data_IF_156538331988
#
_entry.id   IF_156538331988
#
_cell.length_a   1.000
_cell.length_b   1.000
_cell.length_c   1.000
_cell.angle_alpha   90.00
_cell.angle_beta   90.00
_cell.angle_gamma   90.00
#
_symmetry.space_group_name_H-M   'P 1'
#
loop_
_entity.id
_entity.type
_entity.pdbx_description
1 polymer ?
#
# COMPACT_ATOMS: atom_id res chain seq x y z
N UNK A 1 -14.18 18.48 30.20
CA UNK A 1 -13.59 17.31 29.57
C UNK A 1 -12.52 18.05 29.09
N UNK A 2 -11.50 17.99 29.58
CA UNK A 2 -10.14 18.95 29.59
C UNK A 2 -8.90 17.98 29.03
N UNK A 3 -9.52 17.36 27.22
CA UNK A 3 -8.54 16.97 26.33
C UNK A 3 -8.47 18.03 25.33
N UNK A 4 -7.29 18.28 25.32
CA UNK A 4 -6.88 19.42 23.93
C UNK A 4 -7.64 18.60 22.86
N UNK A 5 -7.78 18.91 21.78
CA UNK A 5 -8.73 18.97 20.25
C UNK A 5 -6.81 17.85 19.59
N UNK A 6 -7.26 16.31 19.26
CA UNK A 6 -6.10 15.85 19.23
C UNK A 6 -6.17 15.71 17.33
N UNK A 7 -5.04 15.31 17.18
CA UNK A 7 -4.94 14.79 15.59
C UNK A 7 -6.25 13.44 15.19
N UNK A 8 -6.23 12.89 15.87
CA UNK A 8 -7.23 11.62 15.78
C UNK A 8 -8.83 12.40 15.62
N UNK A 9 -8.72 13.26 16.49
CA UNK A 9 -10.32 14.40 16.32
C UNK A 9 -10.19 14.91 15.45
N UNK A 10 -9.55 15.68 14.90
CA UNK A 10 -9.52 16.07 13.72
C UNK A 10 -9.49 15.60 12.34
N UNK A 11 -8.99 14.21 12.30
CA UNK A 11 -8.85 13.00 11.45
C UNK A 11 -10.45 12.29 11.68
N UNK A 12 -10.83 12.12 12.63
CA UNK A 12 -12.32 11.70 13.08
C UNK A 12 -13.74 12.57 12.26
N UNK A 13 -13.37 13.94 12.78
CA UNK A 13 -14.54 15.38 12.47
C UNK A 13 -14.35 15.27 11.15
N UNK A 14 -13.14 14.89 10.06
CA UNK A 14 -12.64 14.86 8.46
C UNK A 14 -13.67 13.86 7.96
N UNK A 15 -13.60 12.63 8.54
CA UNK A 15 -14.23 11.44 8.03
C UNK A 15 -15.87 11.60 8.01
N UNK A 16 -16.46 11.80 9.25
CA UNK A 16 -17.98 12.29 9.08
C UNK A 16 -17.99 13.01 8.39
N UNK A 17 -17.15 14.34 7.97
CA UNK A 17 -17.47 15.74 6.88
C UNK A 17 -17.83 14.59 5.53
N UNK A 18 -16.56 14.02 4.70
CA UNK A 18 -16.45 13.69 3.91
C UNK A 18 -17.84 12.27 3.61
N UNK A 19 -18.17 11.60 4.90
CA UNK A 19 -19.35 10.49 4.36
C UNK A 19 -20.85 10.87 4.27
N UNK A 20 -20.65 12.49 4.17
CA UNK A 20 -21.98 13.05 4.09
C UNK A 20 -21.87 13.72 2.77
N UNK A 21 -20.78 13.74 2.00
CA UNK A 21 -20.68 13.97 0.82
C UNK A 21 -21.02 13.19 -0.46
N UNK A 22 -21.89 13.61 -1.14
CA UNK A 22 -22.80 12.92 -2.63
C UNK A 22 -22.12 11.99 -3.20
N UNK A 23 -21.99 10.90 -3.22
CA UNK A 23 -21.37 10.18 -4.93
C UNK A 23 -20.77 10.36 -5.36
N UNK A 24 -21.58 11.71 -6.40
CA UNK A 24 -21.38 11.94 -7.63
C UNK A 24 -20.59 13.57 -7.35
N UNK A 25 -20.71 14.16 -6.14
CA UNK A 25 -19.72 15.42 -6.09
C UNK A 25 -18.25 14.81 -5.69
N UNK A 26 -18.56 13.46 -4.87
CA UNK A 26 -17.29 12.62 -4.63
C UNK A 26 -16.26 12.44 -6.15
N UNK A 27 -17.03 11.58 -7.15
CA UNK A 27 -16.55 11.54 -8.06
C UNK A 27 -16.20 12.79 -9.06
N UNK A 28 -16.80 13.85 -8.82
CA UNK A 28 -16.92 14.85 -9.54
C UNK A 28 -14.91 15.46 -9.32
N UNK A 29 -15.07 15.71 -8.08
CA UNK A 29 -14.01 16.26 -7.39
C UNK A 29 -12.92 15.37 -7.69
N UNK A 30 -12.79 13.92 -7.92
CA UNK A 30 -11.52 12.99 -8.20
C UNK A 30 -11.18 12.94 -9.83
N UNK A 31 -12.83 13.33 -10.37
CA UNK A 31 -12.58 13.89 -11.92
C UNK A 31 -11.26 14.92 -12.20
N UNK A 32 -11.93 15.76 -11.82
CA UNK A 32 -10.83 17.22 -11.92
C UNK A 32 -9.43 17.50 -11.26
N UNK A 33 -9.53 16.01 -10.01
CA UNK A 33 -7.62 16.32 -9.91
C UNK A 33 -6.93 15.01 -10.84
N UNK A 34 -7.95 14.76 -11.36
CA UNK A 34 -6.90 13.67 -12.75
C UNK A 34 -6.09 14.80 -13.29
N UNK A 35 -6.49 16.07 -13.59
CA UNK A 35 -6.28 16.99 -14.56
C UNK A 35 -5.25 18.11 -14.19
N UNK A 36 -5.39 17.95 -13.28
CA UNK A 36 -4.70 18.98 -12.55
C UNK A 36 -3.17 18.46 -11.44
N UNK A 37 -2.12 17.72 -11.76
CA UNK A 37 -0.88 17.45 -11.17
C UNK A 37 -0.11 18.17 -10.59
N UNK A 38 0.32 18.99 -10.02
CA UNK A 38 1.69 19.14 -9.31
C UNK A 38 1.42 19.03 -8.03
N UNK A 39 2.40 18.17 -7.07
CA UNK A 39 3.10 17.97 -5.53
C UNK A 39 2.05 16.99 -4.76
N UNK A 40 0.93 16.06 -5.86
CA UNK A 40 0.20 15.19 -4.48
C UNK A 40 1.44 13.79 -4.35
N UNK A 41 1.88 13.20 -3.27
CA UNK A 41 2.78 12.12 -2.84
C UNK A 41 2.14 10.44 -4.11
N UNK A 42 2.96 9.92 -4.59
CA UNK A 42 2.44 8.98 -5.77
C UNK A 42 1.69 8.26 -5.25
N UNK A 43 1.58 7.80 -4.08
CA UNK A 43 0.50 6.94 -2.81
C UNK A 43 -0.78 7.16 -2.48
N UNK A 44 -1.03 8.59 -2.66
CA UNK A 44 -2.05 9.22 -2.74
C UNK A 44 -2.58 9.43 -3.78
N UNK A 45 -2.35 10.10 -4.28
CA UNK A 45 -2.73 10.22 -6.29
C UNK A 45 -3.16 8.56 -6.75
N UNK A 46 -2.68 7.68 -6.16
CA UNK A 46 -2.89 6.23 -6.53
C UNK A 46 -4.25 5.77 -5.97
N UNK A 47 -4.10 6.19 -4.61
CA UNK A 47 -5.24 5.86 -3.57
C UNK A 47 -6.54 6.87 -4.35
N UNK A 48 -6.23 8.05 -4.61
CA UNK A 48 -7.56 8.59 -5.20
C UNK A 48 -8.01 8.60 -6.70
N UNK A 49 -7.00 7.85 -7.74
CA UNK A 49 -7.24 7.20 -9.14
C UNK A 49 -8.14 6.08 -8.16
N UNK A 50 -7.50 5.51 -7.54
CA UNK A 50 -8.22 3.54 -7.16
C UNK A 50 -9.99 4.21 -6.55
N UNK A 51 -10.01 5.21 -5.99
CA UNK A 51 -11.25 5.83 -5.82
C UNK A 51 -12.31 6.34 -6.51
N UNK A 52 -11.62 6.85 -7.62
CA UNK A 52 -12.72 7.52 -8.57
C UNK A 52 -12.98 6.08 -9.46
N UNK A 53 -12.03 4.71 -9.48
CA UNK A 53 -12.16 3.98 -9.95
C UNK A 53 -13.90 3.06 -9.30
N UNK A 54 -13.79 3.37 -7.83
CA UNK A 54 -15.07 2.26 -7.12
C UNK A 54 -16.75 3.04 -7.94
N UNK A 55 -17.58 1.77 -7.37
CA UNK A 55 -18.49 2.29 -8.54
C UNK A 55 -19.43 3.28 -7.11
N UNK A 56 -18.84 3.73 -5.85
CA UNK A 56 -19.18 4.44 -4.51
C UNK A 56 -18.07 4.73 -3.78
N UNK A 57 -17.31 5.26 -4.20
CA UNK A 57 -16.25 6.27 -3.52
C UNK A 57 -16.76 6.06 -1.88
N UNK A 58 -17.75 6.99 -1.69
CA UNK A 58 -18.06 7.02 -0.08
C UNK A 58 -18.15 6.04 0.69
N UNK A 59 -19.04 4.52 0.15
CA UNK A 59 -18.97 3.39 0.72
C UNK A 59 -17.24 2.97 1.31
N UNK A 60 -16.20 3.13 0.37
CA UNK A 60 -15.18 2.30 0.86
C UNK A 60 -13.96 3.98 1.54
N UNK A 61 -14.27 5.21 1.58
CA UNK A 61 -13.25 6.48 1.93
C UNK A 61 -12.78 5.81 2.91
N UNK A 62 -13.31 5.61 4.02
CA UNK A 62 -13.05 5.12 5.21
C UNK A 62 -12.20 3.64 5.62
N UNK A 63 -12.25 2.81 4.49
CA UNK A 63 -10.98 1.33 4.41
C UNK A 63 -9.72 2.41 4.69
N UNK A 64 -8.79 1.23 5.46
CA UNK A 64 -7.37 1.70 5.93
C UNK A 64 -6.86 2.05 5.01
N UNK A 65 -6.81 1.74 3.28
CA UNK A 65 -6.03 2.32 2.11
C UNK A 65 -6.32 3.40 1.68
N UNK A 66 -7.21 4.15 2.26
CA UNK A 66 -7.62 5.51 1.34
C UNK A 66 -7.48 6.61 2.69
N UNK A 67 -7.24 6.34 3.61
CA UNK A 67 -7.06 7.36 4.88
C UNK A 67 -6.19 8.37 5.06
N UNK A 68 -4.68 7.66 3.89
CA UNK A 68 -3.86 8.89 3.89
C UNK A 68 -4.22 9.78 2.45
N UNK A 69 -5.50 9.74 1.79
CA UNK A 69 -5.67 10.34 0.41
C UNK A 69 -7.08 11.15 1.06
N UNK A 70 -7.60 10.96 2.08
CA UNK A 70 -8.86 11.90 2.98
C UNK A 70 -8.80 12.96 3.28
N UNK A 71 -7.55 13.54 3.48
CA UNK A 71 -7.32 15.46 3.47
C UNK A 71 -7.11 15.99 1.87
N UNK A 72 -6.36 15.12 1.14
CA UNK A 72 -6.35 15.54 -0.29
C UNK A 72 -7.70 15.44 -0.86
N UNK A 73 -8.60 14.10 -0.53
CA UNK A 73 -9.73 14.50 -1.24
C UNK A 73 -10.65 15.49 -0.51
N UNK A 74 -10.63 15.97 0.54
CA UNK A 74 -11.47 16.73 1.25
C UNK A 74 -11.09 18.19 0.98
N UNK A 75 -9.60 18.70 0.56
CA UNK A 75 -9.45 19.81 -0.02
C UNK A 75 -10.12 19.39 -1.61
N UNK A 76 -9.76 18.54 -2.02
CA UNK A 76 -10.62 18.76 -3.26
C UNK A 76 -11.93 18.97 -3.60
N UNK A 77 -12.68 18.25 -2.62
CA UNK A 77 -14.39 18.81 -2.89
C UNK A 77 -14.71 19.78 -2.08
N UNK A 78 -13.06 20.33 -1.08
CA UNK A 78 -13.55 21.73 -0.78
C UNK A 78 -12.89 23.19 -1.11
N UNK A 79 -11.99 23.10 -2.36
CA UNK A 79 -11.12 23.87 -3.21
C UNK A 79 -11.61 25.29 -3.43
N UNK A 80 -12.67 24.97 -3.83
CA UNK A 80 -13.83 26.30 -4.39
C UNK A 80 -14.41 26.67 -3.49
N UNK A 81 -14.30 26.29 -2.15
CA UNK A 81 -15.37 27.11 -1.45
C UNK A 81 -14.50 27.74 -0.40
N UNK A 82 -13.10 27.12 0.35
CA UNK A 82 -12.04 27.71 0.48
C UNK A 82 -11.36 28.50 -0.12
N UNK A 83 -11.13 29.07 -1.44
CA UNK A 83 -10.88 29.90 -2.26
C UNK A 83 -11.78 30.81 -1.72
N UNK A 84 -12.97 30.88 -1.98
CA UNK A 84 -14.35 31.79 -1.92
C UNK A 84 -14.23 32.76 -0.34
N UNK A 85 -13.87 32.09 0.59
CA UNK A 85 -13.88 31.88 2.04
C UNK A 85 -12.65 32.67 2.14
N UNK A 86 -11.25 32.71 2.02
CA UNK A 86 -10.41 33.57 1.43
C UNK A 86 -10.79 34.85 1.12
N UNK A 87 -11.31 34.60 0.07
CA UNK A 87 -11.52 36.09 -0.67
C UNK A 87 -12.40 36.85 0.28
N UNK A 88 -13.22 36.09 1.33
CA UNK A 88 -14.50 37.16 1.73
C UNK A 88 -13.39 37.74 3.23
N UNK A 89 -12.88 36.78 3.76
CA UNK A 89 -11.83 37.12 4.54
C UNK A 89 -11.01 38.18 4.65
N UNK A 90 -10.80 38.55 3.23
CA UNK A 90 -9.63 39.22 2.87
C UNK A 90 -8.13 39.27 3.52
N UNK A 91 -7.57 40.03 4.47
CA UNK A 91 -6.19 40.05 5.59
C UNK A 91 -6.47 39.54 6.37
N UNK A 92 -7.72 38.74 6.44
CA UNK A 92 -8.30 38.19 8.21
C UNK A 92 -8.11 36.77 7.74
N UNK A 93 -7.78 36.12 6.24
CA UNK A 93 -7.84 34.79 5.76
C UNK A 93 -6.68 33.82 6.84
N UNK A 94 -5.45 33.90 7.03
CA UNK A 94 -4.93 33.63 8.27
C UNK A 94 -4.97 33.02 9.87
N UNK A 95 -5.81 34.01 10.31
CA UNK A 95 -5.80 33.64 11.20
C UNK A 95 -7.57 34.97 11.42
N UNK A 96 -8.95 34.25 11.23
CA UNK A 96 -9.85 34.92 11.27
C UNK A 96 -10.22 34.65 12.97
N UNK A 97 -11.20 35.75 13.40
CA UNK A 97 -12.02 35.75 14.47
C UNK A 97 -13.25 34.87 14.37
N UNK A 98 -13.82 34.12 15.17
CA UNK A 98 -14.81 33.95 14.83
C UNK A 98 -16.25 34.32 14.56
N UNK A 99 -16.55 35.67 14.89
CA UNK A 99 -17.70 36.43 13.92
C UNK A 99 -17.17 37.12 12.31
N UNK A 100 -15.95 37.09 11.88
CA UNK A 100 -15.23 37.08 10.63
C UNK A 100 -15.42 36.05 9.77
N UNK A 101 -15.07 34.77 10.46
CA UNK A 101 -15.88 33.72 10.35
C UNK A 101 -17.29 33.43 9.93
N UNK A 102 -17.90 33.76 10.85
CA UNK A 102 -19.00 33.70 10.91
C UNK A 102 -19.68 34.33 9.06
N UNK A 103 -19.13 35.47 9.52
CA UNK A 103 -19.87 36.67 8.37
C UNK A 103 -18.98 36.08 7.51
N UNK A 104 -17.94 35.52 6.56
CA UNK A 104 -17.33 35.11 5.86
C UNK A 104 -18.10 33.94 5.19
N UNK A 105 -18.74 33.05 6.15
CA UNK A 105 -19.68 31.94 6.09
C UNK A 105 -20.54 31.91 5.36
N UNK A 106 -21.37 32.97 6.03
CA UNK A 106 -23.15 33.34 5.32
C UNK A 106 -22.75 33.71 3.95
N UNK A 107 -21.92 34.53 3.65
CA UNK A 107 -21.77 35.08 2.25
C UNK A 107 -21.52 33.81 1.20
N UNK A 108 -20.96 32.92 1.74
CA UNK A 108 -20.21 31.87 0.88
C UNK A 108 -21.81 30.89 1.01
N UNK A 109 -22.74 30.89 1.57
CA UNK A 109 -23.70 30.21 2.10
C UNK A 109 -24.71 29.61 0.93
N UNK A 110 -24.64 31.02 -0.12
CA UNK A 110 -25.65 30.76 -1.22
C UNK A 110 -24.63 30.33 -2.02
N UNK A 111 -23.32 30.02 -2.41
CA UNK A 111 -22.87 29.22 -3.51
C UNK A 111 -22.37 27.54 -2.93
N UNK A 112 -22.50 27.42 -1.75
CA UNK A 112 -21.67 26.11 -1.70
C UNK A 112 -23.15 25.35 -0.59
N UNK A 113 -23.21 24.01 -0.38
CA UNK A 113 -23.86 23.49 0.65
C UNK A 113 -23.72 23.53 1.65
N UNK A 114 -24.07 23.50 3.30
CA UNK A 114 -23.71 22.85 4.08
C UNK A 114 -22.58 21.66 4.41
N UNK A 115 -23.35 20.77 3.59
CA UNK A 115 -21.90 19.49 3.59
C UNK A 115 -20.75 20.20 3.37
N UNK A 116 -20.85 21.27 2.27
CA UNK A 116 -19.40 21.22 1.36
C UNK A 116 -18.43 22.43 2.41
N UNK A 117 -19.58 23.12 2.82
CA UNK A 117 -18.70 24.04 4.01
C UNK A 117 -18.26 23.31 5.30
N UNK A 118 -19.19 22.16 5.79
CA UNK A 118 -18.27 21.13 6.86
C UNK A 118 -17.47 20.66 6.37
N UNK A 119 -17.08 20.55 5.30
CA UNK A 119 -15.91 19.42 4.64
C UNK A 119 -14.84 20.32 4.61
N UNK A 120 -15.26 21.32 4.38
CA UNK A 120 -14.11 22.66 4.23
C UNK A 120 -13.45 23.44 5.22
N UNK A 121 -14.52 23.29 6.83
CA UNK A 121 -14.45 23.30 8.06
C UNK A 121 -13.21 22.30 8.56
N UNK A 122 -13.76 20.94 8.28
CA UNK A 122 -13.30 20.08 8.41
C UNK A 122 -11.74 19.48 7.87
N UNK A 123 -11.62 19.96 6.74
CA UNK A 123 -10.53 20.46 5.64
C UNK A 123 -9.52 21.01 6.72
N UNK A 124 -9.54 22.27 6.85
CA UNK A 124 -9.23 23.28 7.61
C UNK A 124 -8.40 22.93 9.07
N UNK A 125 -9.26 22.03 9.97
CA UNK A 125 -9.16 21.84 11.05
C UNK A 125 -8.04 20.92 10.69
N UNK A 126 -8.19 19.86 9.88
CA UNK A 126 -6.93 18.85 10.16
C UNK A 126 -5.58 19.33 9.47
N UNK A 127 -5.55 20.03 8.72
CA UNK A 127 -4.29 20.89 8.89
C UNK A 127 -3.35 21.73 9.72
N UNK A 128 -2.44 21.94 9.54
CA UNK A 128 -1.79 23.31 10.76
C UNK A 128 -1.68 24.52 10.59
N UNK A 129 -2.82 25.20 10.04
CA UNK A 129 -3.10 26.41 9.84
C UNK A 129 -3.47 27.01 11.67
N UNK A 130 -3.83 28.58 10.97
CA UNK A 130 -3.62 29.19 12.22
C UNK A 130 -5.23 29.12 13.11
N UNK A 131 -6.23 29.06 12.21
CA UNK A 131 -7.48 28.50 11.93
C UNK A 131 -7.88 27.62 12.33
N UNK A 132 -7.26 26.60 12.59
CA UNK A 132 -7.54 24.85 12.72
C UNK A 132 -8.22 24.61 14.06
N UNK A 133 -8.14 24.99 14.89
CA UNK A 133 -8.79 24.93 16.15
C UNK A 133 -10.39 25.66 16.11
N UNK A 134 -9.96 27.07 15.71
CA UNK A 134 -11.78 27.56 15.66
C UNK A 134 -12.72 26.88 14.35
N UNK A 135 -12.12 26.27 13.24
CA UNK A 135 -12.78 25.69 12.44
C UNK A 135 -13.25 24.62 12.90
N UNK A 136 -12.30 23.36 13.84
CA UNK A 136 -12.88 22.42 14.69
C UNK A 136 -14.13 22.64 15.32
N UNK A 137 -13.79 24.35 16.39
CA UNK A 137 -14.78 24.06 17.31
C UNK A 137 -15.77 24.66 16.45
N UNK A 138 -16.12 25.00 15.22
CA UNK A 138 -17.19 25.09 14.75
C UNK A 138 -18.11 24.61 14.05
N UNK A 139 -17.39 23.31 13.21
CA UNK A 139 -17.70 22.54 12.90
C UNK A 139 -18.41 21.39 13.92
N UNK A 140 -17.85 21.47 14.79
CA UNK A 140 -18.30 20.40 16.42
C UNK A 140 -19.08 21.49 17.06
N UNK A 141 -19.72 22.28 16.85
CA UNK A 141 -20.76 22.79 17.58
C UNK A 141 -21.87 23.28 17.01
N UNK A 142 -21.91 23.95 15.81
CA UNK A 142 -22.65 24.54 14.43
C UNK A 142 -23.87 23.40 14.34
N UNK A 143 -24.82 23.46 14.37
CA UNK A 143 -25.55 22.37 13.65
C UNK A 143 -26.14 22.09 12.14
N UNK A 144 -25.51 23.16 11.74
CA UNK A 144 -25.91 23.68 10.16
C UNK A 144 -25.35 22.43 9.01
N UNK A 145 -23.76 22.22 9.53
CA UNK A 145 -22.76 21.56 8.84
C UNK A 145 -23.28 20.00 9.73
N UNK A 146 -24.03 19.91 10.04
CA UNK A 146 -24.31 18.46 11.18
C UNK A 146 -23.31 17.60 11.97
N UNK A 147 -22.09 18.06 11.83
CA UNK A 147 -20.78 17.56 12.39
C UNK A 147 -20.84 17.41 14.02
N UNK A 148 -22.06 17.86 14.75
CA UNK A 148 -21.78 17.51 16.28
C UNK A 148 -21.76 16.62 16.91
N UNK A 149 -22.21 15.45 15.55
CA UNK A 149 -21.97 14.37 16.30
C UNK A 149 -20.86 13.26 16.18
N UNK A 150 -19.76 13.92 15.51
CA UNK A 150 -18.54 13.41 14.84
C UNK A 150 -17.58 12.43 15.68
N UNK A 151 -17.74 13.32 17.17
CA UNK A 151 -16.90 12.09 18.13
C UNK A 151 -17.92 10.89 17.85
N UNK A 152 -19.01 10.63 17.98
CA UNK A 152 -19.42 9.25 17.65
C UNK A 152 -19.03 8.27 16.18
N UNK A 153 -18.88 8.88 15.48
CA UNK A 153 -18.49 8.99 14.17
C UNK A 153 -17.62 7.55 13.99
N UNK A 154 -17.77 6.18 13.70
CA UNK A 154 -16.62 5.40 13.59
C UNK A 154 -16.62 4.42 15.23
N UNK A 155 -16.95 5.13 15.93
CA UNK A 155 -17.93 4.02 17.16
C UNK A 155 -18.75 2.81 16.47
N UNK A 156 -17.99 1.66 16.37
CA UNK A 156 -19.21 0.89 16.15
C UNK A 156 -19.42 0.46 17.51
N UNK A 157 -20.67 0.82 17.68
CA UNK A 157 -21.93 0.37 18.52
C UNK A 157 -20.93 -1.05 18.75
N UNK A 158 -21.00 -1.73 19.75
CA UNK A 158 -20.70 -3.52 19.82
C UNK A 158 -22.11 -3.94 19.71
N UNK A 159 -22.30 -4.62 18.39
CA UNK A 159 -23.82 -5.12 18.10
C UNK A 159 -23.36 -6.25 19.33
N UNK A 160 -24.72 -6.72 19.98
CA UNK A 160 -24.61 -7.62 20.88
C UNK A 160 -23.95 -8.69 19.60
N UNK A 161 -22.92 -9.94 19.76
CA UNK A 161 -23.08 -10.72 18.61
C UNK A 161 -24.12 -11.72 18.57
N UNK A 162 -24.78 -11.66 17.75
CA UNK A 162 -25.81 -13.09 18.30
C UNK A 162 -25.57 -14.01 18.36
N UNK A 163 -25.90 -14.25 19.45
CA UNK A 163 -25.55 -15.66 20.60
C UNK A 163 -25.68 -16.99 19.37
N UNK A 164 -24.41 -17.78 19.58
CA UNK A 164 -23.93 -18.86 18.89
C UNK A 164 -24.67 -20.30 18.68
N UNK A 165 -25.73 -19.57 17.44
CA UNK A 165 -26.42 -20.84 17.38
C UNK A 165 -25.77 -22.14 17.09
N UNK A 166 -25.99 -23.00 17.87
CA UNK A 166 -25.19 -23.99 17.84
C UNK A 166 -25.19 -24.77 16.72
N UNK A 167 -23.48 -25.10 16.73
CA UNK A 167 -22.77 -25.78 15.34
C UNK A 167 -23.78 -27.21 15.27
N UNK A 168 -24.64 -27.53 14.05
CA UNK A 168 -25.29 -28.54 14.15
C UNK A 168 -24.01 -29.68 13.48
N UNK A 169 -24.24 -30.32 14.49
CA UNK A 169 -23.37 -31.26 14.50
C UNK A 169 -23.27 -32.10 12.88
N UNK A 170 -22.28 -31.89 11.84
CA UNK A 170 -22.04 -32.38 10.89
C UNK A 170 -21.52 -34.05 10.68
N UNK A 171 -22.56 -34.83 10.64
CA UNK A 171 -22.29 -35.97 10.63
C UNK A 171 -20.63 -36.72 10.16
N UNK A 172 -20.18 -38.07 10.57
CA UNK A 172 -19.12 -38.18 9.83
C UNK A 172 -19.34 -38.25 8.77
N UNK A 173 -20.60 -39.09 7.97
CA UNK A 173 -20.76 -38.97 6.94
C UNK A 173 -20.44 -38.25 5.86
N UNK A 174 -20.72 -36.49 6.48
CA UNK A 174 -20.98 -35.70 5.49
C UNK A 174 -19.30 -34.69 5.57
N UNK A 175 -18.52 -35.41 6.50
CA UNK A 175 -17.17 -34.98 6.12
C UNK A 175 -16.43 -35.95 5.65
N UNK A 176 -16.91 -37.22 5.38
CA UNK A 176 -16.06 -38.30 4.40
C UNK A 176 -16.42 -37.74 2.49
N UNK A 177 -17.86 -37.03 2.83
CA UNK A 177 -18.60 -36.47 1.32
C UNK A 177 -17.69 -35.56 1.19
N UNK A 178 -17.13 -34.68 2.32
CA UNK A 178 -16.72 -33.63 1.71
C UNK A 178 -15.41 -33.44 1.35
N UNK A 179 -14.44 -34.48 2.14
CA UNK A 179 -13.27 -35.19 1.99
C UNK A 179 -12.87 -35.61 0.28
N UNK A 180 -14.22 -36.28 0.13
CA UNK A 180 -13.77 -36.71 -1.46
C UNK A 180 -14.19 -35.58 -2.46
N UNK A 181 -14.94 -34.99 -2.01
CA UNK A 181 -15.37 -33.61 -3.17
C UNK A 181 -13.64 -33.08 -2.84
N UNK A 182 -13.33 -32.38 -2.34
CA UNK A 182 -11.62 -31.84 -1.76
C UNK A 182 -10.54 -32.57 -2.83
N UNK A 183 -10.91 -33.94 -2.85
CA UNK A 183 -9.65 -34.97 -3.03
C UNK A 183 -10.11 -35.15 -4.88
N UNK A 184 -11.12 -35.02 -5.34
CA UNK A 184 -11.43 -34.96 -5.95
C UNK A 184 -11.13 -33.53 -7.23
N UNK A 185 -11.80 -32.46 -6.61
CA UNK A 185 -11.19 -31.29 -6.57
C UNK A 185 -9.90 -30.91 -7.02
N UNK A 186 -8.90 -31.21 -6.55
CA UNK A 186 -7.46 -31.26 -6.40
C UNK A 186 -7.06 -32.53 -7.04
N UNK A 187 -7.49 -33.66 -7.93
CA UNK A 187 -6.99 -34.56 -8.79
C UNK A 187 -7.22 -33.72 -9.79
N UNK A 188 -8.66 -32.70 -10.18
CA UNK A 188 -9.01 -32.69 -11.17
C UNK A 188 -7.57 -31.37 -11.93
N UNK A 189 -7.33 -30.59 -10.90
CA UNK A 189 -6.72 -29.13 -10.87
C UNK A 189 -5.25 -29.46 -11.15
N UNK A 190 -5.30 -31.05 -10.44
CA UNK A 190 -3.69 -31.42 -11.31
C UNK A 190 -3.34 -32.25 -12.42
N UNK A 191 -4.68 -32.59 -12.87
CA UNK A 191 -4.86 -32.98 -14.39
C UNK A 191 -4.69 -32.01 -15.36
N UNK A 192 -5.63 -31.10 -14.70
CA UNK A 192 -5.71 -29.78 -15.94
C UNK A 192 -4.34 -28.87 -16.04
N UNK A 193 -3.29 -29.08 -14.83
CA UNK A 193 -2.41 -28.35 -14.70
C UNK A 193 -1.37 -28.95 -15.87
N UNK A 194 -1.48 -30.23 -15.30
CA UNK A 194 -0.22 -31.45 -16.59
C UNK A 194 -0.54 -31.37 -18.18
N UNK A 195 -2.02 -31.10 -18.12
CA UNK A 195 -2.69 -30.92 -19.56
C UNK A 195 -2.22 -29.37 -20.39
N UNK A 196 -2.29 -28.65 -18.85
CA UNK A 196 -1.36 -27.06 -19.74
C UNK A 196 0.03 -27.36 -19.63
N UNK A 197 0.41 -28.31 -18.67
CA UNK A 197 2.42 -28.38 -19.20
C UNK A 197 2.40 -28.77 -20.39
N UNK A 198 1.98 -30.22 -20.66
CA UNK A 198 1.96 -30.67 -22.09
C UNK A 198 1.66 -30.09 -23.28
N UNK A 199 0.40 -29.49 -23.37
CA UNK A 199 0.09 -28.11 -23.77
C UNK A 199 1.23 -27.51 -24.68
N UNK A 200 1.78 -27.06 -22.84
CA UNK A 200 2.80 -25.60 -23.45
C UNK A 200 4.47 -26.14 -23.77
N UNK A 201 4.40 -27.54 -23.08
CA UNK A 201 5.46 -28.37 -23.82
C UNK A 201 5.60 -28.56 -25.55
N UNK A 202 4.43 -29.14 -26.04
CA UNK A 202 4.29 -29.14 -26.99
C UNK A 202 4.11 -27.73 -28.21
N UNK A 203 4.01 -26.29 -27.95
CA UNK A 203 3.94 -25.28 -28.27
C UNK A 203 5.21 -24.74 -28.38
N UNK A 204 6.17 -25.26 -27.47
CA UNK A 204 7.84 -25.18 -27.52
C UNK A 204 8.37 -25.87 -28.51
N UNK A 205 7.79 -27.42 -28.61
CA UNK A 205 8.62 -28.15 -29.80
C UNK A 205 8.13 -27.33 -30.54
N UNK A 206 6.79 -26.84 -31.48
CA UNK A 206 6.54 -26.54 -32.35
C UNK A 206 7.50 -25.34 -32.74
N UNK A 207 7.39 -24.50 -32.00
CA UNK A 207 8.03 -23.21 -32.05
C UNK A 207 9.54 -23.12 -32.21
N UNK A 208 10.18 -24.95 -31.50
CA UNK A 208 11.50 -25.09 -31.93
C UNK A 208 11.80 -25.63 -33.33
N UNK A 209 11.15 -26.10 -33.79
CA UNK A 209 10.74 -26.69 -35.49
C UNK A 209 10.84 -24.95 -36.05
N UNK A 210 10.04 -24.47 -36.18
CA UNK A 210 10.13 -23.61 -37.02
C UNK A 210 11.13 -22.51 -37.03
N UNK A 211 11.56 -22.73 -35.86
CA UNK A 211 13.00 -21.66 -35.22
C UNK A 211 14.37 -22.56 -36.32
N UNK A 212 14.09 -23.88 -36.39
CA UNK A 212 15.07 -24.79 -37.24
C UNK A 212 15.09 -24.31 -38.55
N UNK A 213 13.70 -24.08 -39.03
CA UNK A 213 13.42 -24.31 -40.41
C UNK A 213 13.96 -22.69 -41.04
N UNK A 214 13.76 -22.12 -39.73
CA UNK A 214 14.54 -20.66 -40.60
C UNK A 214 16.01 -19.98 -40.32
N UNK A 215 16.40 -21.44 -39.44
CA UNK A 215 18.24 -21.89 -39.01
C UNK A 215 18.79 -22.52 -39.84
N UNK A 216 17.96 -23.09 -40.86
CA UNK A 216 19.24 -23.90 -41.97
C UNK A 216 20.17 -22.96 -43.11
N UNK A 217 19.64 -21.95 -43.23
CA UNK A 217 20.22 -20.96 -44.25
C UNK A 217 21.28 -19.92 -43.03
N UNK A 218 22.32 -20.70 -42.49
CA UNK A 218 23.21 -19.99 -41.83
C UNK A 218 24.49 -20.80 -41.55
N UNK A 219 25.15 -21.28 -42.15
CA UNK A 219 26.63 -22.23 -41.64
C UNK A 219 27.53 -21.89 -40.55
N UNK A 220 27.82 -23.05 -40.04
CA UNK A 220 29.32 -22.77 -39.10
C UNK A 220 29.04 -23.14 -37.75
N UNK A 221 29.37 -24.04 -36.66
CA UNK A 221 29.88 -24.63 -35.84
C UNK A 221 29.55 -24.70 -34.63
N UNK A 222 29.48 -25.41 -33.72
CA UNK A 222 28.99 -25.85 -32.24
C UNK A 222 29.78 -25.80 -30.97
N UNK A 223 29.00 -25.28 -30.18
CA UNK A 223 29.22 -25.06 -28.41
C UNK A 223 27.74 -25.47 -27.98
N UNK A 224 27.90 -26.47 -27.05
CA UNK A 224 26.88 -27.42 -26.64
C UNK A 224 26.11 -26.57 -25.71
N UNK A 225 25.12 -26.99 -25.27
CA UNK A 225 23.93 -25.65 -24.25
C UNK A 225 24.46 -26.40 -22.80
N UNK A 226 25.47 -25.15 -22.40
CA UNK A 226 25.81 -24.81 -20.48
C UNK A 226 24.77 -25.29 -20.15
N UNK A 227 24.74 -25.72 -18.99
CA UNK A 227 23.91 -25.69 -18.07
C UNK A 227 24.02 -23.83 -17.52
N UNK A 228 23.05 -23.48 -16.87
CA UNK A 228 22.85 -22.08 -16.26
C UNK A 228 23.60 -22.06 -15.36
N UNK A 229 24.82 -21.64 -15.20
CA UNK A 229 25.89 -21.20 -14.40
C UNK A 229 25.33 -20.08 -13.19
N UNK A 230 25.63 -20.63 -11.83
CA UNK A 230 26.01 -20.37 -10.84
C UNK A 230 26.28 -18.72 -11.23
N UNK A 231 25.43 -17.55 -11.17
CA UNK A 231 25.92 -16.32 -11.74
C UNK A 231 26.57 -15.93 -10.75
N UNK A 232 27.82 -15.33 -11.02
CA UNK A 232 28.81 -14.53 -9.94
C UNK A 232 28.49 -13.13 -9.70
N UNK A 233 28.35 -12.59 -8.35
CA UNK A 233 28.09 -11.33 -7.93
C UNK A 233 28.08 -10.11 -8.61
N UNK A 234 27.21 -8.99 -9.05
CA UNK A 234 27.41 -8.15 -9.76
C UNK A 234 28.19 -7.74 -9.33
N UNK A 235 29.46 -6.59 -10.10
CA UNK A 235 29.92 -5.53 -9.56
C UNK A 235 29.44 -4.31 -9.74
N UNK A 236 29.67 -4.02 -8.21
CA UNK A 236 28.74 -2.99 -7.54
C UNK A 236 29.81 -1.52 -7.74
N UNK A 237 28.84 -0.73 -7.82
CA UNK A 237 29.17 0.76 -8.68
C UNK A 237 28.56 1.42 -7.13
N UNK A 238 28.02 1.47 -6.21
CA UNK A 238 27.33 2.17 -5.56
C UNK A 238 27.43 1.20 -4.20
N UNK A 239 28.27 1.57 -2.83
CA UNK A 239 28.04 0.81 -1.65
C UNK A 239 26.47 0.90 -0.82
N UNK A 240 26.31 -0.01 0.27
CA UNK A 240 25.05 0.20 1.11
C UNK A 240 25.46 1.76 2.00
N UNK A 241 25.03 1.91 2.44
CA UNK A 241 24.38 3.21 3.51
C UNK A 241 24.13 2.28 4.56
N UNK A 242 25.56 2.09 5.29
CA UNK A 242 25.00 1.54 6.98
C UNK A 242 25.58 2.37 7.88
N UNK A 243 24.70 2.06 9.10
CA UNK A 243 24.92 3.12 10.15
C UNK A 243 26.18 3.06 10.78
N UNK A 244 26.61 4.10 11.82
CA UNK A 244 28.10 3.45 12.62
C UNK A 244 27.93 2.39 13.35
N UNK A 245 27.05 2.21 14.17
CA UNK A 245 26.82 0.61 14.92
C UNK A 245 27.09 -0.39 13.44
N UNK A 246 25.97 -0.23 12.92
CA UNK A 246 26.27 -1.38 11.64
C UNK A 246 27.24 -1.49 11.09
N UNK A 247 27.86 -0.60 10.73
CA UNK A 247 29.69 -0.66 9.96
C UNK A 247 30.32 -1.47 11.04
N UNK A 248 30.53 -1.18 12.68
CA UNK A 248 31.35 -1.67 13.58
C UNK A 248 30.91 -3.33 13.52
N UNK A 249 29.60 -3.64 13.13
CA UNK A 249 29.47 -5.21 13.26
C UNK A 249 29.45 -6.32 11.78
N UNK A 250 29.31 -5.58 10.70
CA UNK A 250 28.66 -5.83 9.41
C UNK A 250 30.42 -5.50 8.12
N UNK A 251 30.12 -6.79 8.09
CA UNK A 251 30.94 -6.15 6.66
C UNK A 251 30.56 -5.87 4.97
N UNK A 252 30.24 -4.22 4.79
CA UNK A 252 29.37 -4.32 3.35
C UNK A 252 30.19 -4.84 2.68
N UNK A 253 31.71 -5.14 2.57
CA UNK A 253 31.88 -6.26 1.45
C UNK A 253 31.44 -7.93 1.30
N UNK A 254 31.19 -8.41 2.18
CA UNK A 254 30.92 -9.80 2.00
C UNK A 254 30.45 -10.36 0.78
N UNK A 255 30.53 -11.32 0.02
CA UNK A 255 30.47 -11.70 -0.55
C UNK A 255 29.32 -12.07 -1.22
N UNK A 256 28.35 -12.08 -0.45
CA UNK A 256 26.79 -12.23 -0.74
C UNK A 256 26.40 -10.74 -0.54
N UNK A 257 26.45 -9.53 -0.68
CA UNK A 257 26.04 -8.41 -0.69
C UNK A 257 25.23 -8.24 -2.35
N UNK A 258 24.33 -8.16 -2.12
CA UNK A 258 23.55 -7.85 -2.99
C UNK A 258 23.06 -9.18 -3.72
N UNK A 259 23.10 -9.91 -3.23
CA UNK A 259 22.61 -11.73 -2.91
C UNK A 259 21.35 -11.01 -2.63
N UNK A 260 20.00 -12.19 -3.37
CA UNK A 260 18.46 -12.38 -2.36
C UNK A 260 18.95 -13.82 -1.80
N UNK A 261 18.42 -13.55 -0.63
CA UNK A 261 18.50 -15.03 0.30
C UNK A 261 17.34 -15.18 0.55
N UNK A 262 16.47 -16.12 1.05
CA UNK A 262 15.31 -16.91 2.01
C UNK A 262 15.64 -16.28 3.63
N UNK A 263 14.97 -15.62 4.26
CA UNK A 263 15.57 -15.35 5.73
C UNK A 263 14.14 -15.07 6.39
N UNK A 264 13.85 -15.71 8.26
CA UNK A 264 12.70 -15.21 8.47
C UNK A 264 12.68 -13.87 8.76
N UNK A 265 11.31 -13.65 8.57
CA UNK A 265 11.19 -12.25 8.75
C UNK A 265 10.29 -11.99 9.91
N UNK A 266 10.38 -11.17 11.05
CA UNK A 266 9.38 -10.98 12.21
C UNK A 266 8.28 -10.10 11.85
N UNK A 267 7.03 -10.05 12.36
CA UNK A 267 6.05 -9.31 11.94
C UNK A 267 6.11 -8.35 13.39
N UNK A 268 6.31 -6.39 12.28
CA UNK A 268 6.18 -5.61 13.63
C UNK A 268 4.93 -5.70 14.14
N UNK A 269 3.68 -6.43 13.75
CA UNK A 269 2.19 -5.93 14.17
C UNK A 269 1.41 -7.51 13.73
N UNK A 270 0.88 -8.47 14.72
CA UNK A 270 -0.21 -8.89 14.63
C UNK A 270 -0.87 -8.98 13.29
N UNK A 271 -0.79 -9.64 12.24
CA UNK A 271 -1.42 -10.01 11.13
C UNK A 271 -3.07 -10.09 11.84
N UNK A 272 -3.98 -9.36 11.66
CA UNK A 272 -5.20 -9.41 12.38
C UNK A 272 -5.85 -10.36 11.64
N UNK A 273 -5.41 -10.94 9.81
CA UNK A 273 -6.01 -11.90 9.35
C UNK A 273 -5.43 -13.49 9.42
N UNK A 274 -4.46 -13.51 10.30
CA UNK A 274 -3.25 -14.33 10.71
C UNK A 274 -2.56 -13.96 12.03
N UNK A 275 -3.84 -14.59 12.82
CA UNK A 275 -3.02 -13.45 14.51
C UNK A 275 -2.43 -14.73 15.62
N UNK A 276 -1.78 -16.17 14.23
CA UNK A 276 -1.22 -17.05 15.29
C UNK A 276 0.31 -17.18 14.29
N UNK A 277 0.23 -15.95 13.43
CA UNK A 277 1.94 -15.98 12.62
C UNK A 277 2.90 -14.85 13.03
N UNK A 278 3.77 -15.05 13.93
CA UNK A 278 4.79 -14.31 14.31
C UNK A 278 5.95 -13.63 13.51
N UNK A 279 5.51 -14.24 11.95
CA UNK A 279 6.78 -13.57 10.98
C UNK A 279 6.28 -14.65 9.81
N UNK A 280 6.92 -14.65 8.77
CA UNK A 280 7.10 -15.16 7.77
C UNK A 280 8.22 -15.53 6.90
N UNK A 281 8.97 -16.63 6.31
CA UNK A 281 9.97 -16.69 5.63
C UNK A 281 9.79 -15.90 4.67
N UNK A 282 10.83 -14.62 3.67
CA UNK A 282 10.54 -14.00 2.53
C UNK A 282 12.05 -14.25 2.04
N UNK A 283 11.93 -13.41 0.15
CA UNK A 283 13.20 -13.13 0.08
C UNK A 283 13.71 -11.41 0.57
N UNK A 284 14.64 -11.81 1.04
CA UNK A 284 15.45 -10.95 1.51
C UNK A 284 16.77 -10.36 0.53
N UNK A 285 16.85 -9.13 0.29
CA UNK A 285 18.00 -8.71 -0.12
C UNK A 285 19.41 -8.44 0.78
N UNK A 286 20.64 -8.73 0.63
CA UNK A 286 21.85 -8.92 1.88
C UNK A 286 22.54 -7.83 1.54
N UNK A 287 23.04 -6.64 2.22
CA UNK A 287 23.46 -5.27 2.35
C UNK A 287 24.52 -5.48 2.55
N UNK A 288 24.98 -6.58 4.28
CA UNK A 288 26.45 -6.84 4.64
C UNK A 288 25.84 -8.05 5.32
N UNK A 289 27.80 -8.54 5.51
CA UNK A 289 27.23 -9.57 6.12
C UNK A 289 28.75 -9.99 7.00
N UNK A 290 28.51 -10.91 7.50
CA UNK A 290 29.58 -11.64 8.68
C UNK A 290 29.32 -12.93 8.60
N UNK A 291 30.32 -13.72 9.32
CA UNK A 291 30.67 -15.22 8.57
C UNK A 291 29.72 -15.81 9.17
N UNK A 292 28.14 -15.26 9.89
CA UNK A 292 27.37 -16.00 10.81
C UNK A 292 26.43 -15.17 10.92
N UNK A 293 26.12 -14.29 10.69
CA UNK A 293 25.04 -13.53 10.23
C UNK A 293 24.65 -12.52 8.97
N UNK A 294 23.40 -12.24 8.39
CA UNK A 294 23.27 -11.22 7.52
C UNK A 294 22.58 -10.40 7.68
N UNK A 295 22.73 -9.06 7.31
CA UNK A 295 22.27 -7.67 7.76
C UNK A 295 21.00 -7.53 6.35
N UNK A 296 20.09 -7.95 6.74
CA UNK A 296 18.97 -7.71 5.08
C UNK A 296 18.13 -6.52 5.12
N UNK A 297 17.67 -6.69 3.97
CA UNK A 297 16.27 -5.86 3.41
C UNK A 297 15.60 -6.75 2.81
N UNK A 298 14.44 -6.85 3.66
CA UNK A 298 13.44 -7.84 3.22
C UNK A 298 12.48 -7.29 1.87
N UNK A 299 12.23 -8.16 1.08
CA UNK A 299 11.26 -8.36 0.07
C UNK A 299 9.78 -8.34 0.41
N UNK A 300 8.84 -7.73 -0.17
CA UNK A 300 7.43 -7.65 -0.40
C UNK A 300 6.83 -7.25 -1.28
N UNK A 301 6.04 -8.49 -1.59
CA UNK A 301 5.07 -9.17 -3.19
C UNK A 301 4.04 -7.61 -2.72
N UNK A 302 3.71 -7.29 -4.53
CA UNK A 302 2.58 -6.61 -4.82
C UNK A 302 1.70 -6.86 -4.05
N UNK A 303 0.78 -5.96 -2.86
CA UNK A 303 -0.78 -5.95 -2.51
C UNK A 303 -0.12 -6.43 -1.17
N UNK A 304 1.17 -6.55 -0.24
CA UNK A 304 1.62 -6.50 1.03
C UNK A 304 1.74 -5.14 1.22
N UNK A 305 1.61 -5.46 2.69
CA UNK A 305 1.55 -3.95 3.89
C UNK A 305 2.73 -2.98 3.58
N UNK A 306 3.83 -3.37 3.55
CA UNK A 306 4.68 -2.55 3.32
C UNK A 306 5.43 -3.03 1.68
N UNK A 307 5.08 -3.29 0.81
CA UNK A 307 4.94 -2.63 -0.59
C UNK A 307 4.07 -1.63 -0.67
N UNK A 308 3.39 -1.15 0.14
CA UNK A 308 2.65 0.49 0.03
C UNK A 308 3.29 1.08 0.54
N UNK A 309 4.65 1.09 1.53
CA UNK A 309 5.18 1.90 1.93
C UNK A 309 6.12 2.68 1.29
N UNK A 310 5.76 4.24 1.35
CA UNK A 310 6.41 5.72 0.65
C UNK A 310 7.75 4.87 0.49
N UNK A 311 8.66 4.33 1.77
CA UNK A 311 9.80 4.02 1.90
C UNK A 311 10.74 3.07 1.51
N UNK A 312 9.50 1.71 0.61
CA UNK A 312 9.74 0.78 0.28
C UNK A 312 10.16 0.85 -1.26
N UNK A 313 11.16 0.36 -1.80
CA UNK A 313 11.57 0.57 -3.14
C UNK A 313 11.40 -0.73 -3.80
N UNK A 314 10.51 -0.25 -5.48
CA UNK A 314 10.12 -1.10 -6.32
C UNK A 314 11.42 -1.84 -7.27
N UNK A 315 11.41 -2.80 -6.95
CA UNK A 315 12.46 -3.87 -8.26
C UNK A 315 11.87 -3.52 -9.44
N UNK A 316 12.79 -2.72 -10.56
CA UNK A 316 12.77 -3.34 -12.21
C UNK A 316 13.10 -4.49 -12.48
N UNK A 317 14.54 -5.52 -11.75
CA UNK A 317 14.69 -6.56 -12.54
C UNK A 317 14.48 -7.48 -11.59
N UNK A 318 12.96 -7.42 -10.70
CA UNK A 318 12.73 -8.80 -9.82
C UNK A 318 12.82 -10.15 -10.48
N UNK A 319 12.67 -10.62 -11.43
CA UNK A 319 12.91 -11.79 -12.14
C UNK A 319 13.70 -12.25 -12.32
N UNK A 320 14.93 -11.30 -12.35
CA UNK A 320 16.30 -11.75 -12.66
C UNK A 320 17.44 -11.88 -11.53
N UNK A 321 16.52 -11.12 -10.65
CA UNK A 321 16.83 -11.02 -9.02
C UNK A 321 16.53 -12.51 -8.53
N UNK A 322 15.56 -13.53 -9.13
CA UNK A 322 15.23 -14.62 -7.95
C UNK A 322 13.75 -14.28 -7.52
N UNK A 323 13.84 -13.05 -7.50
CA UNK A 323 11.78 -12.83 -7.39
C UNK A 323 10.58 -13.29 -7.89
N UNK A 324 9.85 -14.28 -7.59
CA UNK A 324 8.82 -14.83 -8.19
C UNK A 324 7.56 -13.80 -8.83
N UNK A 325 7.31 -12.91 -8.45
CA UNK A 325 6.31 -11.51 -8.53
C UNK A 325 7.07 -10.22 -8.45
N UNK A 326 6.59 -8.97 -8.94
CA UNK A 326 7.35 -7.93 -8.42
C UNK A 326 6.80 -7.78 -6.90
N UNK A 327 8.35 -6.92 -6.62
CA UNK A 327 8.72 -6.94 -5.07
C UNK A 327 9.27 -5.36 -5.14
N UNK A 328 8.65 -5.02 -3.83
CA UNK A 328 9.01 -3.78 -3.54
C UNK A 328 10.06 -4.58 -1.97
N UNK A 329 11.42 -3.34 -2.02
CA UNK A 329 12.29 -3.90 -0.68
C UNK A 329 12.02 -2.61 0.33
N UNK A 330 12.02 -2.97 1.46
CA UNK A 330 12.02 -2.51 2.34
C UNK A 330 13.20 -1.48 3.10
N UNK A 331 13.50 -0.11 3.52
CA UNK A 331 14.08 0.65 3.83
C UNK A 331 15.16 -0.23 5.13
N UNK A 332 14.22 -0.65 5.38
CA UNK A 332 14.51 -1.02 6.95
C UNK A 332 16.02 -2.41 6.88
N UNK A 333 16.50 -2.45 7.58
CA UNK A 333 17.46 -3.80 7.71
C UNK A 333 17.25 -4.48 8.96
N UNK A 334 16.97 -5.48 8.77
CA UNK A 334 17.06 -6.74 10.09
C UNK A 334 18.68 -7.60 9.97
N UNK A 335 18.74 -8.11 11.30
CA UNK A 335 20.16 -8.89 10.92
C UNK A 335 19.22 -10.17 11.03
N UNK A 336 19.68 -11.11 10.55
CA UNK A 336 19.37 -12.45 10.51
C UNK A 336 20.35 -13.44 10.45
N UNK A 337 20.18 -14.50 10.68
CA UNK A 337 21.19 -16.01 10.75
C UNK A 337 21.74 -16.03 9.41
N UNK A 338 22.96 -16.46 9.25
CA UNK A 338 23.72 -16.73 7.68
C UNK A 338 23.03 -17.88 7.58
N UNK A 339 22.26 -18.40 6.51
CA UNK A 339 21.49 -19.88 6.14
C UNK A 339 22.02 -20.33 4.83
N UNK A 340 22.42 -21.28 4.49
CA UNK A 340 22.09 -21.93 2.82
C UNK A 340 23.66 -21.82 2.55
N UNK A 341 23.75 -22.44 0.92
CA UNK A 341 24.75 -22.40 0.89
C UNK A 341 25.58 -21.03 -0.30
N UNK A 342 24.37 -20.31 -0.35
CA UNK A 342 24.69 -18.99 -1.21
C UNK A 342 22.92 -18.08 -1.46
N UNK A 343 23.10 -17.21 -2.27
CA UNK A 343 22.15 -16.47 -2.60
C UNK A 343 21.37 -17.17 -3.77
N UNK A 344 19.85 -16.90 -3.72
CA UNK A 344 19.32 -17.73 -4.91
C UNK A 344 18.84 -17.13 -6.08
N UNK A 345 20.15 -15.90 -6.15
CA UNK A 345 19.66 -14.01 -6.91
C UNK A 345 20.60 -13.58 -6.53
N UNK A 346 20.92 -12.55 -7.84
CA UNK A 346 21.31 -11.10 -7.48
C UNK A 346 20.48 -10.27 -8.10
N UNK A 347 20.44 -8.84 -7.10
CA UNK A 347 20.46 -7.35 -7.99
C UNK A 347 21.29 -7.19 -8.82
N UNK A 348 20.16 -6.71 -9.90
CA UNK A 348 20.76 -5.69 -10.77
C UNK A 348 21.47 -4.93 -10.61
N UNK A 349 22.83 -3.71 -10.49
CA UNK A 349 23.18 -2.77 -10.51
C UNK A 349 22.16 -1.34 -10.21
N UNK A 350 20.99 -1.39 -11.47
CA UNK A 350 20.57 -0.66 -11.43
C UNK A 350 19.65 -0.43 -9.97
N UNK A 351 19.20 -1.90 -9.68
CA UNK A 351 17.89 -2.06 -8.31
C UNK A 351 18.59 -1.62 -7.49
N UNK A 352 20.08 -1.86 -7.33
CA UNK A 352 20.74 -2.35 -6.10
C UNK A 352 20.98 -0.65 -5.56
N UNK A 353 21.66 0.46 -6.78
CA UNK A 353 21.87 1.86 -6.20
C UNK A 353 20.46 2.49 -6.16
N UNK A 354 18.89 1.98 -6.63
CA UNK A 354 17.73 2.94 -6.07
C UNK A 354 17.57 2.46 -4.82
N UNK A 355 18.09 1.20 -3.92
CA UNK A 355 17.61 1.26 -2.62
C UNK A 355 18.17 2.55 -1.58
N UNK A 356 18.87 3.43 -2.31
CA UNK A 356 19.63 4.83 -1.50
C UNK A 356 19.76 5.76 -1.81
#
# INVERSE_FOLDING_TARGET
>A
MEGGITESDRMTMLRAAVAKVGRDEVKSALARSSEARPQTPKAVGNALNALGKHRDPVAVVDKPQYRAALPFLAALISDACLTRTIGALGDHSEDPTRAQLEEALDDVGDSFSDVTIGVMLASVACGDMPASDLCFDMAATDARFGLTGWAAFGIAVPTPKPGSRGKSAITPEQREARRLKKQKDADERRKKMEVARKAGEQVRRAKKVDRSQAASRSDADPLGPAVPASSAAPRLTRRAVLTPAQEEEFDRNDPWATGVVFAWVPFDSVDPSQPDLEGKSRRCVVVAGTPTHLLVRPGYSEGGVKSRDWKSVPLRHWKQAGFEQPTWIDVDSLPVPREGDGPVGWLSPEDWNALW
#
